data_IF_586542710760
#
_entry.id   IF_586542710760
#
_cell.length_a   1.000
_cell.length_b   1.000
_cell.length_c   1.000
_cell.angle_alpha   90.00
_cell.angle_beta   90.00
_cell.angle_gamma   90.00
#
_symmetry.space_group_name_H-M   'P 1'
#
loop_
_entity.id
_entity.type
_entity.pdbx_description
1 polymer ?
#
# COMPACT_ATOMS: atom_id res chain seq x y z
N UNK A 1 50.25 -52.02 0.99
CA UNK A 1 50.17 -51.18 -0.32
C UNK A 1 48.50 -50.63 -0.35
N UNK A 2 48.40 -49.24 -0.04
CA UNK A 2 47.13 -48.82 -0.12
C UNK A 2 47.03 -47.91 -0.88
N UNK A 3 46.07 -47.66 -2.05
CA UNK A 3 46.08 -46.99 -2.78
C UNK A 3 45.03 -45.37 -2.37
N UNK A 4 45.03 -44.48 -2.16
CA UNK A 4 44.56 -43.24 -1.84
C UNK A 4 43.71 -42.83 -2.89
N UNK A 5 41.97 -42.38 -2.49
CA UNK A 5 41.40 -42.22 -3.41
C UNK A 5 41.51 -40.33 -4.00
N UNK A 6 41.52 -40.02 -4.81
CA UNK A 6 41.72 -38.49 -5.65
C UNK A 6 40.44 -37.61 -5.35
N UNK A 7 40.78 -36.37 -4.86
CA UNK A 7 39.65 -35.45 -5.23
C UNK A 7 38.67 -35.34 -6.02
N UNK A 8 37.26 -35.55 -5.59
CA UNK A 8 36.39 -35.04 -6.19
C UNK A 8 34.62 -34.12 -6.18
N UNK A 9 35.49 -32.93 -5.14
CA UNK A 9 34.27 -32.38 -4.19
C UNK A 9 34.90 -30.89 -4.83
N UNK A 10 35.13 -30.83 -6.12
CA UNK A 10 35.51 -29.46 -6.50
C UNK A 10 34.98 -28.68 -7.72
N UNK A 11 33.95 -29.43 -8.04
CA UNK A 11 33.50 -28.74 -9.38
C UNK A 11 31.88 -28.12 -9.48
N UNK A 12 31.10 -28.35 -8.21
CA UNK A 12 29.68 -28.19 -8.29
C UNK A 12 29.23 -26.58 -8.01
N UNK A 13 30.19 -25.49 -7.86
CA UNK A 13 29.53 -23.95 -7.25
C UNK A 13 30.89 -22.90 -8.96
N UNK A 14 30.17 -23.41 -9.45
CA UNK A 14 30.59 -22.45 -10.84
C UNK A 14 29.65 -22.04 -11.45
N UNK A 15 28.34 -22.76 -11.79
CA UNK A 15 27.37 -22.08 -12.69
C UNK A 15 25.91 -21.61 -11.90
N UNK A 16 26.27 -20.10 -11.45
CA UNK A 16 24.81 -19.29 -11.59
C UNK A 16 25.08 -17.99 -10.89
N UNK A 17 26.40 -17.38 -11.26
CA UNK A 17 26.75 -15.69 -11.10
C UNK A 17 25.65 -15.06 -12.29
N UNK A 18 25.18 -14.17 -12.61
CA UNK A 18 24.29 -13.79 -13.78
C UNK A 18 25.94 -12.62 -13.74
N UNK A 19 26.30 -12.43 -15.05
CA UNK A 19 27.76 -11.42 -14.92
C UNK A 19 27.13 -9.84 -14.91
N UNK A 20 27.55 -9.14 -14.04
CA UNK A 20 27.45 -7.82 -13.95
C UNK A 20 27.07 -7.38 -15.40
N UNK A 21 27.40 -7.81 -16.69
CA UNK A 21 26.21 -7.37 -17.88
C UNK A 21 25.15 -7.55 -17.72
N UNK A 22 24.63 -8.67 -17.50
CA UNK A 22 23.59 -9.56 -17.72
C UNK A 22 22.04 -8.67 -16.71
N UNK A 23 22.60 -8.20 -15.72
CA UNK A 23 22.18 -7.80 -14.23
C UNK A 23 22.03 -5.83 -15.20
N UNK A 24 23.22 -5.37 -15.68
CA UNK A 24 22.76 -4.14 -16.42
C UNK A 24 22.03 -4.07 -18.07
N UNK A 25 22.19 -5.19 -18.61
CA UNK A 25 20.98 -5.24 -19.12
C UNK A 25 18.74 -5.51 -18.77
N UNK A 26 19.20 -6.12 -17.95
CA UNK A 26 18.14 -6.96 -17.19
C UNK A 26 17.48 -5.01 -16.89
N UNK A 27 18.10 -4.23 -16.37
CA UNK A 27 18.08 -3.01 -15.64
C UNK A 27 17.71 -2.38 -16.85
N UNK A 28 18.33 -1.88 -17.65
CA UNK A 28 17.91 -1.24 -19.20
C UNK A 28 16.64 -1.71 -20.16
N UNK A 29 16.34 -2.71 -20.02
CA UNK A 29 14.92 -3.47 -20.43
C UNK A 29 14.11 -3.09 -19.56
N UNK A 30 14.41 -3.39 -18.00
CA UNK A 30 12.92 -2.70 -17.08
C UNK A 30 12.72 -1.49 -17.04
N UNK A 31 13.58 -0.62 -17.46
CA UNK A 31 13.64 1.10 -17.62
C UNK A 31 12.77 1.22 -19.19
N UNK A 32 12.59 0.82 -20.11
CA UNK A 32 12.26 0.88 -21.56
C UNK A 32 10.95 0.00 -21.30
N UNK A 33 10.27 -0.80 -20.17
CA UNK A 33 8.99 -1.10 -20.31
C UNK A 33 8.06 -0.47 -19.28
N UNK A 34 8.74 0.30 -18.23
CA UNK A 34 8.64 1.72 -17.62
C UNK A 34 8.18 2.54 -18.78
N UNK A 35 9.43 3.54 -19.23
CA UNK A 35 9.05 4.48 -19.94
C UNK A 35 7.66 4.21 -20.95
N UNK A 36 7.44 2.75 -21.78
CA UNK A 36 6.83 2.62 -22.27
C UNK A 36 5.62 2.26 -21.92
N UNK A 37 5.10 1.97 -20.61
CA UNK A 37 3.86 2.35 -19.75
C UNK A 37 3.23 3.43 -19.99
N UNK A 38 4.36 4.72 -19.28
CA UNK A 38 4.07 5.73 -18.79
C UNK A 38 3.42 6.13 -20.15
N UNK A 39 3.86 5.82 -21.43
CA UNK A 39 3.35 6.93 -22.63
C UNK A 39 2.12 6.20 -22.90
N UNK A 40 1.83 4.78 -23.08
CA UNK A 40 0.70 4.41 -23.08
C UNK A 40 -0.31 5.22 -22.03
N UNK A 41 -0.49 5.12 -20.50
CA UNK A 41 -0.71 5.35 -19.67
C UNK A 41 -1.41 7.50 -20.15
N UNK A 42 -0.24 8.01 -20.35
CA UNK A 42 -0.50 9.38 -21.14
C UNK A 42 -1.36 9.10 -22.17
N UNK A 43 -1.27 8.62 -23.21
CA UNK A 43 -2.06 8.19 -24.40
C UNK A 43 -3.45 7.85 -24.11
N UNK A 44 -4.13 6.92 -22.99
CA UNK A 44 -5.18 6.52 -22.45
C UNK A 44 -5.98 7.63 -21.95
N UNK A 45 -5.06 8.63 -20.89
CA UNK A 45 -6.03 9.48 -20.37
C UNK A 45 -6.78 10.48 -21.41
N UNK A 46 -5.37 10.90 -22.53
CA UNK A 46 -5.50 11.76 -23.37
C UNK A 46 -6.97 11.21 -24.48
N UNK A 47 -7.07 10.07 -24.45
CA UNK A 47 -8.18 9.13 -25.14
C UNK A 47 -9.69 9.73 -24.32
N UNK A 48 -9.61 9.31 -23.08
CA UNK A 48 -10.84 9.42 -21.65
C UNK A 48 -10.85 10.77 -21.78
N UNK A 49 -9.91 12.27 -21.49
CA UNK A 49 -10.39 13.47 -21.70
C UNK A 49 -11.66 14.15 -23.09
N UNK A 50 -10.95 12.91 -24.15
CA UNK A 50 -11.38 13.47 -25.85
C UNK A 50 -12.55 12.85 -25.63
N UNK A 51 -13.01 11.53 -25.23
CA UNK A 51 -14.46 10.97 -25.15
C UNK A 51 -15.23 11.60 -24.38
N UNK A 52 -14.69 12.17 -22.92
CA UNK A 52 -15.81 12.76 -22.38
C UNK A 52 -16.14 14.11 -22.60
N UNK A 53 -15.19 15.10 -23.68
CA UNK A 53 -15.46 16.01 -24.03
C UNK A 53 -16.37 15.77 -25.09
N UNK A 54 -16.19 14.93 -25.89
CA UNK A 54 -17.34 14.35 -27.02
C UNK A 54 -18.42 13.96 -26.69
N UNK A 55 -18.84 13.29 -25.42
CA UNK A 55 -19.84 12.88 -24.58
C UNK A 55 -20.56 14.10 -24.07
N UNK A 56 -20.25 15.09 -23.33
CA UNK A 56 -20.58 16.39 -22.88
C UNK A 56 -21.49 16.88 -24.59
N UNK A 57 -20.27 16.92 -25.55
CA UNK A 57 -20.67 17.91 -26.49
C UNK A 57 -22.65 17.07 -27.32
N UNK A 58 -22.39 15.68 -27.20
CA UNK A 58 -23.79 14.99 -27.33
C UNK A 58 -24.16 15.66 -26.36
N UNK A 59 -24.30 15.41 -25.58
CA UNK A 59 -25.42 15.72 -24.33
C UNK A 59 -26.16 17.01 -23.93
N UNK A 60 -25.25 18.16 -24.62
CA UNK A 60 -26.01 19.42 -25.22
C UNK A 60 -26.69 19.62 -26.00
N UNK A 61 -25.95 18.84 -27.40
CA UNK A 61 -26.79 18.59 -28.72
C UNK A 61 -28.13 17.97 -27.85
N UNK A 62 -28.26 16.75 -27.76
CA UNK A 62 -29.10 16.79 -26.86
C UNK A 62 -30.27 18.14 -26.40
N UNK A 63 -29.92 18.56 -25.55
CA UNK A 63 -30.97 19.08 -24.76
C UNK A 63 -30.54 18.94 -23.38
N UNK A 64 -30.11 17.58 -22.53
CA UNK A 64 -30.11 17.37 -21.41
C UNK A 64 -29.27 17.75 -20.78
N UNK A 65 -27.92 18.68 -20.80
CA UNK A 65 -27.89 19.57 -20.01
C UNK A 65 -27.18 21.42 -20.81
N UNK A 66 -27.82 21.74 -19.78
CA UNK A 66 -27.63 23.49 -19.84
C UNK A 66 -26.25 23.89 -20.17
N UNK A 67 -25.92 24.56 -21.37
CA UNK A 67 -24.40 24.61 -21.60
C UNK A 67 -24.13 26.22 -20.27
N UNK A 68 -24.91 26.30 -19.72
CA UNK A 68 -24.31 27.18 -18.71
C UNK A 68 -23.66 26.12 -17.50
N UNK A 69 -23.57 25.16 -17.52
CA UNK A 69 -23.53 24.52 -16.36
C UNK A 69 -21.59 23.73 -16.58
N UNK A 70 -21.13 24.15 -17.75
CA UNK A 70 -19.67 23.81 -18.19
C UNK A 70 -18.91 24.96 -18.26
N UNK A 71 -19.29 26.44 -17.63
CA UNK A 71 -18.67 27.67 -17.38
C UNK A 71 -17.84 27.41 -16.24
N UNK A 72 -17.25 27.58 -15.68
CA UNK A 72 -16.88 28.54 -14.18
C UNK A 72 -17.52 29.68 -13.26
N UNK A 73 -17.42 29.57 -11.99
CA UNK A 73 -18.45 30.60 -11.83
C UNK A 73 -17.76 32.24 -12.44
N UNK A 74 -18.08 32.79 -12.90
CA UNK A 74 -17.48 34.19 -13.29
C UNK A 74 -17.83 34.38 -14.46
N UNK A 75 -18.02 33.86 -15.95
CA UNK A 75 -17.95 33.91 -16.99
C UNK A 75 -19.35 33.93 -17.16
N UNK A 76 -19.65 34.75 -17.79
CA UNK A 76 -21.11 35.34 -18.84
C UNK A 76 -20.62 35.73 -20.57
N UNK A 77 -20.62 34.54 -21.42
CA UNK A 77 -20.22 34.84 -23.01
C UNK A 77 -21.18 36.06 -23.81
N UNK A 78 -20.52 36.87 -23.70
CA UNK A 78 -21.24 38.01 -24.21
C UNK A 78 -22.06 38.06 -25.84
N UNK A 79 -21.80 37.09 -26.46
CA UNK A 79 -22.24 36.49 -27.73
C UNK A 79 -23.48 35.50 -27.56
N UNK A 80 -24.00 34.81 -28.17
CA UNK A 80 -25.01 33.75 -28.26
C UNK A 80 -23.71 32.63 -29.19
N UNK A 81 -23.18 32.41 -28.53
CA UNK A 81 -22.18 31.37 -29.42
C UNK A 81 -22.06 30.03 -28.47
N UNK A 82 -22.41 29.00 -28.20
CA UNK A 82 -22.18 27.30 -28.19
C UNK A 82 -20.67 27.23 -27.38
N UNK A 83 -20.94 26.81 -26.22
CA UNK A 83 -19.18 26.59 -25.57
C UNK A 83 -20.10 25.17 -25.90
N UNK A 84 -18.30 24.20 -26.71
CA UNK A 84 -18.28 23.20 -26.19
C UNK A 84 -17.29 22.25 -25.20
N UNK A 85 -16.51 22.78 -25.19
CA UNK A 85 -15.50 22.42 -23.95
C UNK A 85 -14.58 23.64 -23.36
N UNK A 86 -14.71 23.06 -21.94
CA UNK A 86 -13.60 24.36 -21.03
C UNK A 86 -12.43 23.30 -21.15
N UNK A 87 -11.15 23.82 -21.00
CA UNK A 87 -10.02 22.75 -20.84
C UNK A 87 -9.29 23.45 -19.55
N UNK A 88 -9.02 23.03 -18.53
CA UNK A 88 -8.13 23.76 -17.30
C UNK A 88 -6.67 23.37 -18.12
N UNK A 89 -5.72 24.55 -18.08
CA UNK A 89 -4.01 24.48 -18.23
C UNK A 89 -3.40 24.16 -17.80
N UNK A 90 -3.67 24.23 -16.17
CA UNK A 90 -3.12 24.13 -15.38
C UNK A 90 -2.14 24.60 -14.17
N UNK A 91 -2.17 25.95 -14.92
CA UNK A 91 -1.51 27.30 -14.70
C UNK A 91 -2.66 28.33 -13.88
N UNK A 92 -3.91 28.26 -13.74
CA UNK A 92 -4.69 28.78 -13.54
C UNK A 92 -5.81 29.37 -14.53
N UNK A 93 -5.07 29.21 -15.60
CA UNK A 93 -5.88 29.87 -17.11
C UNK A 93 -6.86 28.56 -17.83
N UNK A 94 -8.07 28.81 -18.32
CA UNK A 94 -8.94 27.76 -19.45
C UNK A 94 -8.99 28.57 -20.34
N UNK A 95 -8.96 27.37 -21.89
CA UNK A 95 -9.08 27.59 -22.89
C UNK A 95 -10.57 26.76 -22.86
N UNK A 96 -11.26 27.87 -23.70
CA UNK A 96 -12.89 27.29 -23.95
C UNK A 96 -13.24 27.67 -25.64
N UNK A 97 -13.32 26.19 -25.77
CA UNK A 97 -14.00 26.01 -27.71
C UNK A 97 -15.08 26.11 -27.58
N UNK A 98 -15.51 27.11 -28.70
CA UNK A 98 -16.48 27.23 -29.42
C UNK A 98 -17.09 26.72 -30.67
N UNK A 99 -18.12 26.49 -30.88
CA UNK A 99 -18.48 25.44 -32.42
C UNK A 99 -18.34 26.51 -33.08
N UNK A 100 -17.52 26.96 -33.78
CA UNK A 100 -17.39 27.96 -34.93
C UNK A 100 -15.48 28.07 -35.08
N UNK A 101 -15.02 27.82 -34.25
CA UNK A 101 -13.15 27.62 -33.93
C UNK A 101 -12.73 27.78 -32.74
N UNK A 102 -11.56 27.01 -32.87
CA UNK A 102 -10.51 26.75 -31.49
C UNK A 102 -9.75 28.53 -31.72
N UNK A 103 -10.07 29.20 -30.55
CA UNK A 103 -9.15 30.23 -30.10
C UNK A 103 -8.71 30.20 -28.28
N UNK A 104 -7.57 30.02 -28.24
CA UNK A 104 -7.22 30.12 -26.83
C UNK A 104 -7.18 31.98 -26.66
N UNK A 105 -8.30 31.89 -25.62
CA UNK A 105 -8.44 33.43 -24.71
C UNK A 105 -7.95 33.35 -23.65
N UNK A 106 -6.21 34.14 -23.72
CA UNK A 106 -5.60 34.24 -22.57
C UNK A 106 -6.52 35.67 -22.04
N UNK A 107 -7.85 35.46 -20.86
CA UNK A 107 -8.53 36.17 -20.17
C UNK A 107 -7.99 36.76 -18.85
N UNK A 108 -7.09 37.94 -18.95
CA UNK A 108 -7.35 38.07 -17.78
C UNK A 108 -8.92 38.09 -17.21
N UNK A 109 -8.64 37.47 -15.56
CA UNK A 109 -10.40 37.61 -14.68
C UNK A 109 -10.60 38.89 -14.58
N UNK A 110 -11.75 39.49 -15.66
CA UNK A 110 -12.33 41.16 -15.18
C UNK A 110 -13.83 40.49 -14.29
N UNK A 111 -13.86 40.85 -13.23
CA UNK A 111 -14.91 40.64 -12.33
C UNK A 111 -15.51 41.34 -12.69
N UNK A 112 -16.77 41.10 -13.44
CA UNK A 112 -17.73 41.78 -13.60
C UNK A 112 -18.40 42.17 -12.49
N UNK A 113 -18.50 42.98 -11.60
CA UNK A 113 -19.14 43.57 -10.71
C UNK A 113 -19.46 44.44 -10.86
N UNK A 114 -21.56 44.85 -10.58
CA UNK A 114 -22.17 45.75 -10.84
C UNK A 114 -21.75 46.53 -9.31
N UNK A 115 -21.73 47.81 -10.18
CA UNK A 115 -21.45 49.03 -9.65
C UNK A 115 -22.05 49.29 -8.27
N UNK A 116 -21.89 48.21 -7.42
CA UNK A 116 -22.32 48.11 -6.16
C UNK A 116 -21.27 49.27 -5.10
N UNK A 117 -21.20 50.21 -4.52
CA UNK A 117 -20.11 50.49 -3.84
C UNK A 117 -18.98 49.19 -2.97
N UNK A 118 -17.97 49.88 -2.96
CA UNK A 118 -16.91 48.69 -2.49
C UNK A 118 -17.24 48.69 -0.90
N UNK A 119 -17.43 48.19 -0.05
CA UNK A 119 -17.45 48.10 1.70
C UNK A 119 -16.23 47.54 1.58
N UNK A 120 -15.77 48.50 2.99
CA UNK A 120 -14.40 48.30 3.33
C UNK A 120 -14.41 46.29 3.73
N UNK A 121 -15.45 45.58 3.91
CA UNK A 121 -15.08 43.94 4.02
C UNK A 121 -15.36 43.60 2.66
N UNK A 122 -15.48 44.12 1.57
CA UNK A 122 -15.81 43.53 0.18
C UNK A 122 -14.01 43.57 0.03
N UNK A 123 -12.86 44.71 0.49
CA UNK A 123 -11.94 44.89 -0.46
C UNK A 123 -11.12 43.73 0.80
N UNK A 124 -11.55 43.31 2.04
CA UNK A 124 -10.50 42.08 2.79
C UNK A 124 -10.91 41.02 2.40
N UNK A 125 -12.63 40.64 1.73
CA UNK A 125 -12.84 39.49 1.16
C UNK A 125 -11.29 39.45 0.19
N UNK A 126 -11.74 40.04 -0.68
CA UNK A 126 -11.36 39.81 -1.95
C UNK A 126 -9.53 39.86 -1.90
N UNK A 127 -9.28 40.25 -0.64
CA UNK A 127 -7.47 40.21 -0.08
C UNK A 127 -7.15 38.57 -0.05
N UNK A 128 -8.41 38.05 1.28
CA UNK A 128 -8.29 36.61 1.64
C UNK A 128 -8.45 35.73 -0.17
N UNK A 129 -9.78 36.31 -0.75
CA UNK A 129 -9.50 35.49 -1.98
C UNK A 129 -7.89 35.47 -2.97
N UNK A 130 -7.27 36.42 -2.89
CA UNK A 130 -6.22 36.69 -3.54
C UNK A 130 -5.38 35.59 -3.07
N UNK A 131 -5.36 35.43 -1.76
CA UNK A 131 -4.39 34.35 -0.79
C UNK A 131 -5.29 32.73 -1.11
N UNK A 132 -5.83 32.73 -2.15
CA UNK A 132 -6.19 31.63 -2.44
C UNK A 132 -7.35 30.59 -1.33
N UNK A 133 -7.93 31.29 -0.97
CA UNK A 133 -8.82 30.75 -0.35
C UNK A 133 -10.10 30.60 -0.55
N UNK A 134 -11.00 29.74 -0.41
CA UNK A 134 -12.24 29.58 -1.00
C UNK A 134 -13.40 30.42 -0.15
N UNK A 135 -14.38 31.01 -1.26
CA UNK A 135 -15.61 31.99 -1.00
C UNK A 135 -16.52 30.78 -0.02
N UNK A 136 -16.52 30.26 0.01
CA UNK A 136 -17.20 29.67 0.78
C UNK A 136 -16.96 29.85 2.57
N UNK A 137 -15.35 29.46 2.52
CA UNK A 137 -15.02 30.02 4.28
C UNK A 137 -15.00 31.57 4.53
N UNK A 138 -14.95 32.47 3.32
CA UNK A 138 -14.65 33.83 3.71
C UNK A 138 -16.27 34.32 3.99
N UNK A 139 -17.11 34.34 2.98
CA UNK A 139 -18.59 34.31 3.01
C UNK A 139 -18.60 33.85 4.44
N UNK A 140 -18.50 32.82 4.77
CA UNK A 140 -18.95 32.50 6.36
C UNK A 140 -18.44 33.35 7.70
N UNK A 141 -17.24 33.60 7.16
CA UNK A 141 -16.27 34.48 7.87
C UNK A 141 -16.68 36.12 8.38
N UNK A 142 -17.77 36.50 7.43
CA UNK A 142 -18.02 37.96 7.46
C UNK A 142 -18.83 38.69 8.30
N UNK A 143 -19.22 37.51 9.75
CA UNK A 143 -19.46 38.56 10.81
C UNK A 143 -18.44 38.53 11.69
N UNK A 144 -17.70 37.32 11.64
CA UNK A 144 -15.81 38.09 12.33
C UNK A 144 -15.20 39.28 12.02
N UNK A 145 -15.16 39.19 10.72
CA UNK A 145 -14.28 39.59 9.73
C UNK A 145 -14.58 41.27 10.33
N UNK A 146 -16.42 41.51 9.92
CA UNK A 146 -16.15 42.85 10.27
C UNK A 146 -16.47 43.39 11.75
N UNK A 147 -16.53 42.37 12.63
CA UNK A 147 -16.28 42.49 14.15
C UNK A 147 -14.66 43.44 14.19
N UNK A 148 -14.13 42.52 14.08
CA UNK A 148 -12.28 43.18 13.91
C UNK A 148 -12.78 45.09 13.13
N UNK A 149 -13.01 45.05 12.13
CA UNK A 149 -12.78 46.11 10.95
C UNK A 149 -13.88 47.09 12.36
N UNK A 150 -14.95 46.91 13.07
CA UNK A 150 -15.69 47.70 13.61
C UNK A 150 -14.95 48.08 15.33
N UNK A 151 -13.53 47.36 15.14
CA UNK A 151 -12.35 47.55 16.69
C UNK A 151 -11.31 48.53 15.87
N UNK A 152 -11.34 49.08 14.46
CA UNK A 152 -10.49 49.51 14.04
C UNK A 152 -9.51 48.82 13.62
N UNK A 153 -9.30 47.58 13.61
CA UNK A 153 -8.30 46.89 13.03
C UNK A 153 -8.26 47.52 11.32
N UNK A 154 -6.95 47.69 10.78
CA UNK A 154 -6.73 47.90 9.84
C UNK A 154 -6.76 46.74 8.98
N UNK A 155 -6.57 46.15 7.36
CA UNK A 155 -6.82 44.69 7.10
C UNK A 155 -5.77 44.03 6.90
N UNK A 156 -4.79 44.50 6.98
CA UNK A 156 -3.46 43.55 7.35
C UNK A 156 -3.73 42.91 9.08
N UNK A 157 -4.05 43.22 10.06
CA UNK A 157 -4.15 42.89 11.21
C UNK A 157 -5.22 42.03 11.30
N UNK A 158 -6.31 42.68 10.59
CA UNK A 158 -7.78 42.27 10.54
C UNK A 158 -7.64 40.56 10.09
N UNK A 159 -6.37 40.44 8.89
CA UNK A 159 -6.19 39.36 8.23
C UNK A 159 -4.98 38.13 8.85
N UNK A 160 -4.06 39.16 9.72
CA UNK A 160 -3.52 38.07 10.48
C UNK A 160 -4.12 37.40 11.73
N UNK A 161 -5.58 38.49 12.34
CA UNK A 161 -5.57 37.59 13.65
C UNK A 161 -7.26 36.85 13.18
N UNK A 162 -7.32 36.92 11.77
CA UNK A 162 -8.14 36.17 11.26
C UNK A 162 -7.72 34.37 10.93
N UNK A 163 -6.55 34.68 9.99
CA UNK A 163 -5.81 33.72 9.61
C UNK A 163 -4.90 32.67 10.99
N UNK A 164 -4.39 33.70 11.49
CA UNK A 164 -2.92 32.57 12.99
C UNK A 164 -3.99 32.62 14.10
N UNK A 165 -5.12 33.34 14.53
CA UNK A 165 -5.31 33.29 15.87
C UNK A 165 -6.80 32.52 16.21
N UNK A 166 -7.23 31.90 16.94
CA UNK A 166 -7.80 31.02 17.82
C UNK A 166 -9.23 32.03 18.15
N UNK A 167 -8.95 32.71 18.75
CA UNK A 167 -9.91 33.60 19.33
C UNK A 167 -9.56 35.53 19.75
N UNK A 168 -9.99 36.00 19.45
CA UNK A 168 -9.99 37.75 19.43
C UNK A 168 -10.95 38.19 20.84
N UNK A 169 -10.83 39.32 21.27
CA UNK A 169 -10.75 39.97 22.37
C UNK A 169 -11.46 41.18 22.30
N UNK A 170 -12.57 41.44 21.84
CA UNK A 170 -13.44 42.90 21.56
C UNK A 170 -12.84 43.59 22.79
N UNK A 171 -12.68 45.06 22.27
CA UNK A 171 -13.08 46.31 23.16
C UNK A 171 -13.89 46.39 24.78
N UNK A 172 -14.88 45.92 24.14
CA UNK A 172 -16.16 45.46 24.85
C UNK A 172 -15.88 44.09 26.24
N UNK A 173 -14.59 43.60 25.72
CA UNK A 173 -14.40 42.35 26.53
C UNK A 173 -15.07 40.97 26.05
N UNK A 174 -15.71 41.13 25.33
CA UNK A 174 -16.52 40.00 24.58
C UNK A 174 -15.43 39.11 23.77
N UNK A 175 -15.21 37.75 23.81
CA UNK A 175 -14.38 36.96 22.95
C UNK A 175 -15.28 36.44 21.51
N UNK A 176 -14.62 36.81 20.14
CA UNK A 176 -15.17 36.04 19.22
C UNK A 176 -14.28 35.12 18.81
N UNK A 177 -14.56 33.87 17.80
CA UNK A 177 -13.65 32.65 17.78
C UNK A 177 -13.09 33.37 16.40
N UNK A 178 -12.00 32.56 15.32
CA UNK A 178 -11.67 32.70 14.06
C UNK A 178 -12.45 31.83 13.22
N UNK A 179 -13.45 31.80 12.62
CA UNK A 179 -13.93 30.98 11.70
C UNK A 179 -12.66 30.07 11.06
N UNK A 180 -11.79 30.74 10.12
CA UNK A 180 -10.65 29.91 9.75
C UNK A 180 -9.77 28.97 10.99
N UNK A 181 -9.36 29.53 12.05
CA UNK A 181 -8.86 28.71 13.03
C UNK A 181 -10.04 27.19 13.23
N UNK A 182 -11.25 27.35 13.39
CA UNK A 182 -12.14 26.48 14.02
C UNK A 182 -12.27 25.62 12.79
N UNK A 183 -12.26 25.70 10.86
CA UNK A 183 -11.89 25.18 10.19
C UNK A 183 -10.99 23.90 9.88
N UNK A 184 -9.31 25.06 9.77
CA UNK A 184 -8.40 24.70 9.71
C UNK A 184 -7.38 25.26 10.69
N UNK A 185 -7.29 26.31 11.28
CA UNK A 185 -5.90 26.34 12.21
C UNK A 185 -6.20 25.62 13.32
N UNK A 186 -7.34 24.63 14.15
CA UNK A 186 -6.96 23.53 14.98
C UNK A 186 -6.06 22.09 14.79
N UNK A 187 -5.39 22.38 13.32
CA UNK A 187 -4.51 21.58 13.14
C UNK A 187 -2.89 21.91 13.66
N UNK A 188 -2.85 22.67 14.07
CA UNK A 188 -1.63 23.42 14.20
C UNK A 188 -1.18 23.27 15.93
N UNK A 189 -2.60 22.99 16.35
CA UNK A 189 -2.37 22.44 17.89
C UNK A 189 -1.83 21.27 18.13
N UNK A 190 -1.32 20.35 17.61
CA UNK A 190 -0.68 18.64 17.45
C UNK A 190 0.48 18.92 17.02
N UNK A 191 1.00 20.15 16.48
CA UNK A 191 2.16 20.03 15.45
C UNK A 191 3.07 20.88 16.28
N UNK A 192 4.59 20.33 16.38
CA UNK A 192 5.35 20.91 17.10
C UNK A 192 5.99 22.51 16.57
N UNK A 193 6.02 22.22 15.22
CA UNK A 193 5.71 23.94 14.48
C UNK A 193 4.72 23.92 13.83
N UNK A 194 4.10 25.17 13.86
CA UNK A 194 2.41 25.62 13.13
C UNK A 194 3.09 25.76 12.13
N UNK A 195 2.31 25.21 11.16
CA UNK A 195 1.99 25.82 9.47
C UNK A 195 1.46 26.93 9.10
N UNK A 196 1.37 27.76 8.17
CA UNK A 196 0.76 28.61 7.65
C UNK A 196 -0.11 28.58 7.07
N UNK A 197 -1.20 29.16 7.40
CA UNK A 197 -2.31 28.95 6.92
C UNK A 197 -2.82 28.71 5.43
N UNK A 198 -2.17 29.02 4.59
CA UNK A 198 -2.11 28.02 3.11
C UNK A 198 -1.84 26.91 3.14
N UNK A 199 -1.03 26.42 4.17
CA UNK A 199 -0.59 25.03 3.79
C UNK A 199 -1.61 24.22 4.70
N UNK A 200 -2.23 24.59 5.84
CA UNK A 200 -3.67 23.68 6.92
C UNK A 200 -4.35 24.13 5.48
N UNK A 201 -5.07 25.56 4.84
CA UNK A 201 -6.03 25.04 4.44
C UNK A 201 -5.58 23.85 3.03
N UNK A 202 -5.02 24.13 2.61
CA UNK A 202 -4.26 23.15 1.21
C UNK A 202 -4.76 21.55 1.75
N UNK A 203 -4.25 21.54 3.10
CA UNK A 203 -3.81 19.72 3.60
C UNK A 203 -5.35 19.45 3.73
N UNK A 204 -6.43 20.33 4.69
CA UNK A 204 -7.73 20.23 4.87
C UNK A 204 -8.44 20.07 4.03
N UNK A 205 -8.64 20.62 2.66
CA UNK A 205 -9.49 20.46 1.47
C UNK A 205 -8.85 19.78 0.60
N UNK A 206 -7.43 19.63 0.41
CA UNK A 206 -6.93 17.98 -0.21
C UNK A 206 -7.52 16.85 0.11
N UNK A 207 -7.09 16.62 1.20
CA UNK A 207 -7.95 15.42 1.93
C UNK A 207 -9.64 14.93 2.01
N UNK A 208 -10.57 16.38 1.87
CA UNK A 208 -11.80 16.57 1.72
C UNK A 208 -11.67 16.06 -0.10
N UNK A 209 -11.21 16.69 -0.64
CA UNK A 209 -11.15 15.83 -2.53
C UNK A 209 -10.74 14.31 -2.80
N UNK A 210 -9.73 14.17 -1.68
CA UNK A 210 -9.34 12.39 -1.74
C UNK A 210 -10.69 11.91 -1.34
N UNK A 211 -11.44 12.45 -0.05
CA UNK A 211 -12.22 11.65 0.50
C UNK A 211 -13.16 11.60 -0.51
N UNK A 212 -13.57 12.47 -1.41
CA UNK A 212 -14.95 12.33 -2.54
C UNK A 212 -14.06 11.18 -3.76
N UNK A 213 -12.82 11.80 -3.90
CA UNK A 213 -12.53 10.71 -5.28
C UNK A 213 -12.63 9.62 -5.02
N UNK A 214 -12.31 9.13 -4.09
CA UNK A 214 -12.64 7.48 -3.71
C UNK A 214 -13.40 7.05 -3.05
N UNK A 215 -14.50 8.23 -3.05
CA UNK A 215 -15.99 7.74 -1.75
C UNK A 215 -15.68 7.12 -0.56
N UNK A 216 -14.96 7.43 0.45
CA UNK A 216 -14.53 6.98 1.44
C UNK A 216 -15.08 7.75 2.48
N UNK A 217 -15.46 7.07 3.62
CA UNK A 217 -16.46 7.03 4.82
C UNK A 217 -16.08 8.99 5.22
N UNK A 218 -16.90 9.58 5.36
CA UNK A 218 -17.01 11.20 6.21
C UNK A 218 -15.82 10.94 7.72
N UNK A 219 -15.70 9.77 8.37
CA UNK A 219 -15.08 9.52 9.23
C UNK A 219 -13.91 9.82 9.04
N UNK A 220 -13.03 9.59 7.69
CA UNK A 220 -11.80 9.87 7.42
C UNK A 220 -11.21 11.29 7.04
N UNK A 221 -12.64 12.46 7.13
CA UNK A 221 -11.90 14.10 7.48
C UNK A 221 -12.46 14.38 8.17
N UNK A 222 -12.65 14.01 9.59
CA UNK A 222 -13.35 14.40 11.04
C UNK A 222 -12.14 14.86 12.08
N UNK A 223 -12.52 16.10 12.72
CA UNK A 223 -11.19 17.12 12.69
C UNK A 223 -10.08 16.64 13.50
N UNK A 224 -10.49 15.23 14.54
CA UNK A 224 -9.71 14.58 15.10
C UNK A 224 -8.47 13.69 14.22
N UNK A 225 -9.07 12.90 13.16
CA UNK A 225 -8.75 12.02 12.21
C UNK A 225 -7.73 13.26 11.42
N UNK A 226 -7.99 14.31 10.99
CA UNK A 226 -7.11 15.12 9.88
C UNK A 226 -5.83 15.04 11.23
N UNK A 227 -6.14 15.48 12.69
CA UNK A 227 -5.23 15.88 13.47
C UNK A 227 -4.09 14.60 13.34
N UNK A 228 -4.96 13.51 13.68
CA UNK A 228 -4.09 12.21 13.49
C UNK A 228 -3.16 11.97 12.33
N UNK A 229 -3.49 12.50 10.96
CA UNK A 229 -2.95 12.73 9.84
C UNK A 229 -1.43 13.61 9.78
N UNK A 230 -1.76 15.05 10.30
CA UNK A 230 -0.75 15.90 10.34
C UNK A 230 0.26 15.72 11.41
N UNK A 231 -0.22 14.84 12.46
CA UNK A 231 0.88 14.67 13.68
C UNK A 231 1.86 13.63 13.01
N UNK A 232 1.34 12.78 12.29
CA UNK A 232 1.57 11.83 11.72
C UNK A 232 3.16 11.76 10.33
N UNK A 233 2.64 13.24 10.30
CA UNK A 233 3.57 13.65 9.08
C UNK A 233 2.64 12.72 7.51
N UNK A 234 1.68 12.59 7.65
CA UNK A 234 1.01 12.10 6.26
C UNK A 234 0.06 12.99 5.26
N UNK A 235 1.07 13.04 4.34
CA UNK A 235 0.61 14.20 3.47
C UNK A 235 -0.46 13.83 2.82
N UNK A 236 -1.53 14.77 1.99
CA UNK A 236 -2.53 14.69 0.97
C UNK A 236 -2.21 13.63 -0.36
N UNK A 237 -1.14 13.47 -0.64
CA UNK A 237 -0.60 13.26 -1.80
C UNK A 237 -0.60 11.27 -1.30
N UNK A 238 0.15 10.91 -0.28
CA UNK A 238 0.32 9.62 1.02
C UNK A 238 -0.90 9.24 1.11
N UNK A 239 -1.58 10.37 1.40
CA UNK A 239 -3.32 9.67 2.32
C UNK A 239 -3.83 9.22 0.53
N UNK A 240 -3.87 9.85 -0.32
CA UNK A 240 -4.46 9.34 -2.00
C UNK A 240 -3.86 7.92 -2.16
N UNK A 241 -2.66 8.14 -2.58
CA UNK A 241 -2.10 6.67 -2.34
C UNK A 241 -2.38 5.71 -1.78
N UNK A 242 -2.50 5.97 0.12
CA UNK A 242 -3.21 5.26 0.74
C UNK A 242 -5.02 4.46 -0.10
N UNK A 243 -5.44 5.71 0.42
CA UNK A 243 -6.83 5.33 -0.35
C UNK A 243 -6.73 4.95 -1.48
N UNK A 244 -5.91 4.71 -2.53
CA UNK A 244 -6.05 4.05 -4.01
C UNK A 244 -5.97 2.70 -3.41
N UNK A 245 -4.69 2.04 -3.00
CA UNK A 245 -3.93 0.80 -2.14
C UNK A 245 -5.33 0.06 -1.55
N UNK A 246 -6.06 1.22 -1.12
CA UNK A 246 -7.33 0.36 0.51
C UNK A 246 -8.05 -0.06 -0.59
N UNK A 247 -8.92 0.97 -1.84
CA UNK A 247 -9.44 0.36 -3.03
C UNK A 247 -9.25 -0.76 -3.74
N UNK A 248 -7.94 -0.75 -4.18
CA UNK A 248 -7.74 -1.86 -4.98
C UNK A 248 -7.46 -3.16 -4.03
N UNK A 249 -7.26 -2.95 -2.79
CA UNK A 249 -7.01 -4.46 -1.56
C UNK A 249 -8.34 -4.70 -1.79
N UNK A 250 -9.44 -3.71 -2.00
CA UNK A 250 -10.90 -3.84 -1.25
C UNK A 250 -11.62 -4.98 -2.99
N UNK A 251 -10.96 -4.44 -3.39
CA UNK A 251 -11.81 -4.93 -5.34
C UNK A 251 -10.71 -6.32 -5.58
N UNK A 252 -9.90 -6.52 -5.29
CA UNK A 252 -8.76 -7.52 -5.42
C UNK A 252 -8.62 -8.36 -3.85
N UNK A 253 -9.60 -8.48 -3.01
CA UNK A 253 -9.68 -8.83 -2.13
C UNK A 253 -9.14 -10.40 -1.79
N UNK A 254 -7.77 -10.57 -1.87
CA UNK A 254 -7.60 -12.17 -1.70
C UNK A 254 -7.90 -12.43 -0.38
N UNK A 255 -8.02 -13.85 -0.39
CA UNK A 255 -9.11 -14.35 0.76
C UNK A 255 -7.75 -14.71 1.74
N UNK A 256 -6.31 -14.92 1.43
CA UNK A 256 -5.17 -15.52 2.25
C UNK A 256 -4.41 -14.04 2.61
N UNK A 257 -4.60 -13.27 1.88
CA UNK A 257 -4.12 -11.67 2.47
C UNK A 257 -5.23 -11.36 3.56
N UNK A 258 -6.40 -11.23 3.68
CA UNK A 258 -7.38 -10.87 4.37
C UNK A 258 -7.19 -11.78 5.58
N UNK A 259 -6.95 -13.01 5.17
CA UNK A 259 -6.50 -14.23 7.19
C UNK A 259 -5.27 -14.29 7.39
N UNK A 260 -4.26 -12.84 6.49
CA UNK A 260 -3.00 -12.90 7.48
C UNK A 260 -2.77 -11.37 8.15
N UNK A 261 -3.75 -10.88 7.55
CA UNK A 261 -3.86 -9.24 8.49
C UNK A 261 -4.70 -9.15 9.82
N UNK A 262 -5.97 -10.82 9.81
CA UNK A 262 -6.24 -11.08 10.85
C UNK A 262 -5.60 -11.67 11.73
N UNK A 263 -4.60 -12.47 10.93
CA UNK A 263 -3.51 -13.28 12.23
C UNK A 263 -2.58 -12.47 12.60
N UNK A 264 -2.42 -11.33 11.83
CA UNK A 264 -1.48 -10.36 12.69
C UNK A 264 -2.36 -9.20 13.90
N UNK A 265 -3.24 -9.68 13.71
CA UNK A 265 -4.23 -8.72 14.62
C UNK A 265 -4.12 -7.13 13.68
N UNK A 266 -4.11 -6.84 12.79
CA UNK A 266 -4.39 -5.73 12.17
C UNK A 266 -5.60 -5.01 11.79
N UNK A 267 -6.55 -6.63 11.01
CA UNK A 267 -7.70 -6.29 10.95
C UNK A 267 -8.53 -7.16 11.75
N UNK A 268 -10.01 -7.04 12.24
CA UNK A 268 -10.64 -8.20 12.42
C UNK A 268 -11.37 -8.94 11.23
N UNK A 269 -11.92 -8.63 10.55
CA UNK A 269 -12.38 -9.36 8.67
C UNK A 269 -11.83 -8.26 7.54
N UNK A 270 -12.78 -9.08 6.94
CA UNK A 270 -12.01 -8.22 5.40
C UNK A 270 -12.87 -6.91 5.54
N UNK A 271 -13.99 -6.46 5.97
CA UNK A 271 -14.18 -4.90 6.09
C UNK A 271 -13.69 -3.52 6.55
N UNK A 272 -12.72 -4.26 7.73
CA UNK A 272 -11.36 -3.53 8.24
C UNK A 272 -10.14 -3.36 6.77
N UNK A 273 -10.20 -4.18 5.83
CA UNK A 273 -9.36 -3.17 4.87
C UNK A 273 -9.15 -1.75 4.85
N UNK A 274 -10.09 -1.20 4.32
CA UNK A 274 -9.88 0.73 4.05
C UNK A 274 -9.40 1.14 5.64
N UNK A 275 -9.88 0.59 6.42
CA UNK A 275 -9.59 1.08 7.65
C UNK A 275 -8.34 0.97 7.95
N UNK A 276 -7.68 -0.27 7.67
CA UNK A 276 -6.18 -0.36 7.75
C UNK A 276 -5.15 0.06 6.82
N UNK A 277 -5.53 0.05 5.81
CA UNK A 277 -4.61 0.89 4.67
C UNK A 277 -4.66 2.41 5.22
N UNK A 278 -6.26 3.00 5.72
CA UNK A 278 -6.03 4.71 5.88
C UNK A 278 -5.94 4.97 7.64
N UNK A 279 -5.07 4.07 8.48
CA UNK A 279 -5.21 4.26 9.56
C UNK A 279 -3.97 5.48 10.22
N UNK A 280 -4.66 6.20 10.13
CA UNK A 280 -3.50 7.58 10.44
C UNK A 280 -2.62 7.67 11.44
N UNK A 281 -3.10 6.88 12.53
CA UNK A 281 -2.51 6.68 13.82
C UNK A 281 -0.81 5.80 13.44
N UNK A 282 -0.82 4.97 11.63
CA UNK A 282 0.52 4.26 11.55
C UNK A 282 1.13 5.21 10.30
N UNK A 283 2.34 5.71 10.60
CA UNK A 283 3.43 6.58 9.47
C UNK A 283 3.73 5.61 8.71
N UNK A 284 4.22 6.21 7.95
CA UNK A 284 4.50 5.32 6.45
C UNK A 284 5.29 4.11 6.65
N UNK A 285 6.62 4.51 7.65
CA UNK A 285 7.85 3.23 7.57
C UNK A 285 6.58 1.77 8.55
N UNK A 286 5.88 1.98 8.74
CA UNK A 286 4.86 1.21 9.97
C UNK A 286 4.29 0.70 8.59
N UNK A 287 3.66 1.18 8.40
CA UNK A 287 2.64 1.10 7.23
C UNK A 287 3.47 -0.14 6.26
N UNK A 288 4.84 0.37 5.98
CA UNK A 288 5.21 -0.56 4.60
C UNK A 288 5.99 -1.84 5.35
N UNK A 289 5.92 -1.39 7.06
CA UNK A 289 6.57 -2.88 7.39
C UNK A 289 5.32 -3.63 7.97
N UNK A 290 4.35 -3.34 8.29
CA UNK A 290 2.70 -3.84 8.17
C UNK A 290 2.42 -4.45 7.02
N UNK A 291 2.65 -3.77 6.16
CA UNK A 291 2.38 -4.66 4.14
C UNK A 291 3.33 -5.67 4.05
N UNK A 292 4.72 -5.24 4.37
CA UNK A 292 5.70 -6.45 3.98
C UNK A 292 5.65 -7.83 4.98
N UNK A 293 4.99 -7.54 6.45
CA UNK A 293 5.21 -8.58 7.22
C UNK A 293 3.41 -9.72 6.80
N UNK A 294 2.79 -8.56 6.14
CA UNK A 294 1.27 -9.48 5.57
C UNK A 294 1.24 -9.96 4.57
N UNK A 295 2.31 -9.54 3.54
CA UNK A 295 2.72 -10.36 2.01
C UNK A 295 3.57 -12.12 2.67
N UNK A 296 4.80 -11.55 3.70
CA UNK A 296 4.94 -12.77 3.92
C UNK A 296 4.33 -14.07 4.60
N UNK A 297 3.24 -13.42 5.50
CA UNK A 297 2.58 -13.91 6.52
C UNK A 297 1.19 -14.78 4.75
N UNK A 298 1.24 -13.99 3.95
CA UNK A 298 0.00 -14.40 3.29
C UNK A 298 0.66 -15.63 2.57
N UNK A 299 2.35 -15.74 1.93
CA UNK A 299 2.35 -16.93 1.87
C UNK A 299 2.12 -18.19 2.42
N UNK A 300 2.46 -18.22 4.22
CA UNK A 300 2.63 -18.96 4.96
C UNK A 300 0.82 -19.71 4.63
N UNK A 301 0.23 -18.22 4.86
CA UNK A 301 -1.17 -18.79 4.99
C UNK A 301 -1.90 -19.66 3.96
N UNK A 302 -1.27 -19.37 2.35
CA UNK A 302 -1.34 -20.12 1.35
C UNK A 302 -1.01 -21.60 1.25
N UNK A 303 0.33 -21.57 1.90
CA UNK A 303 0.88 -23.04 2.13
C UNK A 303 0.31 -23.65 3.42
N UNK A 304 -0.55 -23.65 3.99
CA UNK A 304 -1.07 -24.16 5.10
C UNK A 304 -1.70 -25.64 4.95
N UNK A 305 -2.17 -25.54 3.70
CA UNK A 305 -2.28 -27.14 3.55
C UNK A 305 -1.11 -28.18 3.18
N UNK A 306 -0.36 -27.72 2.57
CA UNK A 306 1.20 -28.55 3.52
C UNK A 306 1.24 -28.53 4.59
N UNK A 307 0.47 -28.35 5.18
CA UNK A 307 0.83 -28.12 7.04
C UNK A 307 1.83 -27.32 7.50
N UNK A 308 1.90 -26.30 6.98
CA UNK A 308 2.71 -24.93 7.78
C UNK A 308 1.81 -24.21 8.37
N UNK A 309 2.43 -24.26 9.95
CA UNK A 309 1.61 -23.19 10.89
C UNK A 309 2.06 -21.71 10.66
N UNK A 310 1.27 -20.83 11.11
CA UNK A 310 1.62 -19.41 10.79
C UNK A 310 2.00 -18.79 12.04
N UNK A 311 3.44 -18.59 12.45
CA UNK A 311 3.93 -17.99 13.61
C UNK A 311 4.21 -16.86 13.35
N UNK A 312 3.22 -15.74 13.82
CA UNK A 312 3.20 -14.49 13.95
C UNK A 312 4.36 -13.56 14.65
N UNK A 313 4.87 -13.81 15.96
CA UNK A 313 6.39 -13.74 16.31
C UNK A 313 7.01 -13.85 15.01
N UNK A 314 7.57 -14.89 14.59
CA UNK A 314 8.80 -14.76 13.78
C UNK A 314 8.07 -14.01 12.06
N UNK A 315 6.96 -13.91 11.85
CA UNK A 315 6.80 -13.19 10.63
C UNK A 315 7.35 -11.56 11.13
N UNK A 316 7.08 -11.15 12.13
CA UNK A 316 6.77 -9.69 12.68
C UNK A 316 8.61 -9.48 12.63
N UNK A 317 9.70 -10.53 13.37
CA UNK A 317 11.00 -10.25 13.28
C UNK A 317 11.17 -10.36 11.24
N UNK A 318 10.68 -11.36 10.65
CA UNK A 318 11.20 -11.30 9.00
C UNK A 318 10.32 -10.09 8.48
N UNK A 319 9.18 -9.52 8.62
CA UNK A 319 9.20 -8.70 7.55
C UNK A 319 9.58 -7.35 8.61
N UNK A 320 10.00 -6.82 9.79
CA UNK A 320 11.04 -5.69 9.97
C UNK A 320 12.57 -5.93 9.50
N UNK A 321 12.59 -6.85 9.31
CA UNK A 321 14.48 -7.17 8.88
C UNK A 321 14.42 -6.95 7.07
N UNK A 322 13.26 -7.95 6.45
CA UNK A 322 13.03 -7.20 5.06
C UNK A 322 12.20 -5.81 4.93
N UNK A 323 11.93 -5.13 5.52
CA UNK A 323 11.38 -3.77 5.30
C UNK A 323 13.07 -2.51 5.78
N UNK A 324 13.72 -3.23 6.75
CA UNK A 324 14.65 -2.84 6.66
C UNK A 324 16.12 -2.83 6.01
N UNK A 325 15.77 -3.65 5.09
CA UNK A 325 16.46 -4.01 3.93
C UNK A 325 16.29 -3.13 3.10
N UNK A 326 15.15 -2.56 2.39
CA UNK A 326 14.40 -2.18 1.26
C UNK A 326 13.59 -2.90 0.50
N UNK A 327 13.07 -3.93 0.95
CA UNK A 327 12.45 -5.04 0.02
C UNK A 327 11.04 -4.05 -0.03
N UNK A 328 10.28 -4.19 -1.35
CA UNK A 328 9.34 -3.70 -1.77
C UNK A 328 8.06 -5.41 -1.26
N UNK A 329 6.92 -4.94 -1.21
CA UNK A 329 5.83 -6.14 -0.81
C UNK A 329 5.84 -6.63 -1.51
N UNK A 330 6.61 -6.75 -3.14
CA UNK A 330 6.52 -7.92 -4.43
C UNK A 330 7.92 -8.80 -3.72
N UNK A 331 8.51 -8.31 -3.36
CA UNK A 331 10.18 -8.77 -3.68
C UNK A 331 9.55 -10.09 -2.29
N UNK A 332 9.13 -8.94 -1.20
CA UNK A 332 8.71 -10.11 0.20
C UNK A 332 7.72 -11.30 -0.56
N UNK A 333 6.68 -11.04 -1.13
CA UNK A 333 5.73 -12.02 -1.58
C UNK A 333 7.02 -13.08 -2.38
N UNK A 334 7.65 -12.60 -2.89
CA UNK A 334 8.31 -13.58 -4.10
C UNK A 334 9.74 -14.45 -2.84
N UNK A 335 9.95 -13.85 -2.21
CA UNK A 335 10.95 -14.39 -1.25
C UNK A 335 10.07 -15.86 -0.34
N UNK A 336 9.46 -15.14 0.31
CA UNK A 336 8.65 -15.86 1.22
C UNK A 336 7.75 -17.33 0.50
N UNK A 337 7.07 -17.02 -1.30
CA UNK A 337 6.54 -17.93 -1.44
C UNK A 337 7.07 -19.04 -2.33
N UNK A 338 9.11 -19.01 -2.52
CA UNK A 338 10.33 -19.38 -2.70
C UNK A 338 10.42 -20.45 -1.31
N UNK A 339 10.78 -19.84 -0.39
CA UNK A 339 11.21 -20.04 0.97
C UNK A 339 9.90 -20.83 1.57
N UNK A 340 8.79 -20.94 1.60
CA UNK A 340 7.75 -21.79 1.89
C UNK A 340 7.22 -22.46 0.90
N UNK A 341 7.68 -22.83 -0.09
CA UNK A 341 7.76 -23.64 -0.88
C UNK A 341 8.24 -24.92 -0.80
N UNK A 342 9.62 -24.74 -0.71
CA UNK A 342 10.62 -25.46 0.01
C UNK A 342 10.63 -25.84 1.09
N UNK A 343 9.80 -25.11 2.36
CA UNK A 343 9.78 -25.67 3.57
C UNK A 343 8.44 -26.87 3.43
N UNK A 344 7.37 -26.22 2.69
CA UNK A 344 6.32 -27.36 2.14
C UNK A 344 6.50 -28.46 1.65
N UNK A 345 7.79 -28.84 0.88
CA UNK A 345 8.18 -29.71 0.05
C UNK A 345 8.83 -30.94 1.29
N UNK A 346 9.60 -30.12 1.99
CA UNK A 346 10.45 -31.25 3.31
C UNK A 346 9.68 -30.75 4.43
N UNK A 347 8.84 -30.68 5.18
CA UNK A 347 8.28 -30.94 6.27
C UNK A 347 7.46 -31.95 6.78
N UNK A 348 6.55 -32.72 5.56
CA UNK A 348 5.94 -33.49 6.07
C UNK A 348 7.14 -34.86 5.59
N UNK A 349 7.78 -34.60 4.95
CA UNK A 349 9.24 -35.83 4.94
C UNK A 349 9.77 -36.24 6.08
N UNK A 350 10.24 -34.76 6.69
CA UNK A 350 11.19 -35.17 8.01
C UNK A 350 9.84 -35.50 9.15
N UNK A 351 9.00 -35.19 9.06
CA UNK A 351 7.92 -35.06 10.11
C UNK A 351 7.75 -37.07 10.13
N UNK A 352 7.91 -37.34 9.22
CA UNK A 352 7.62 -39.00 8.60
C UNK A 352 8.49 -39.65 9.62
N UNK A 353 9.99 -39.00 8.71
CA UNK A 353 11.14 -39.77 9.35
C UNK A 353 11.50 -39.69 10.78
N UNK A 354 10.63 -38.51 11.25
CA UNK A 354 11.07 -38.58 12.72
C UNK A 354 10.30 -39.61 13.56
N UNK A 355 9.03 -39.48 12.95
CA UNK A 355 8.24 -41.09 13.78
C UNK A 355 8.45 -42.07 13.53
N UNK A 356 9.16 -42.38 12.47
CA UNK A 356 9.63 -43.61 12.22
C UNK A 356 11.15 -43.97 13.20
N UNK A 357 12.12 -43.44 13.35
CA UNK A 357 13.44 -43.14 13.81
C UNK A 357 13.67 -42.38 15.17
N UNK A 358 13.24 -41.57 15.58
CA UNK A 358 12.76 -40.77 17.26
C UNK A 358 12.35 -41.42 18.05
N UNK A 359 10.83 -42.09 17.33
CA UNK A 359 10.10 -43.51 18.64
C UNK A 359 11.77 -44.41 19.29
N UNK A 360 12.89 -44.90 18.27
CA UNK A 360 13.47 -45.44 18.82
C UNK A 360 14.86 -45.31 20.09
N UNK A 361 14.85 -44.20 20.27
CA UNK A 361 15.69 -43.16 20.68
C UNK A 361 15.37 -42.96 22.63
N UNK A 362 14.03 -43.57 22.82
CA UNK A 362 13.85 -44.32 24.40
C UNK A 362 13.57 -42.71 25.21
N UNK A 363 13.43 -41.61 24.55
CA UNK A 363 13.38 -40.26 24.91
C UNK A 363 11.40 -40.04 24.68
N UNK A 364 10.87 -40.00 25.11
CA UNK A 364 9.63 -40.19 24.91
C UNK A 364 9.53 -39.07 23.84
N UNK A 365 8.56 -40.02 22.86
CA UNK A 365 7.99 -39.00 21.82
C UNK A 365 7.28 -37.62 21.95
N UNK A 366 8.24 -36.64 21.66
CA UNK A 366 7.19 -35.58 21.38
C UNK A 366 6.08 -35.53 20.57
N UNK A 367 4.71 -34.65 21.13
CA UNK A 367 3.48 -34.78 20.38
C UNK A 367 3.94 -34.40 18.76
N UNK A 368 3.13 -34.92 17.95
CA UNK A 368 3.60 -34.57 16.49
C UNK A 368 3.31 -32.83 16.10
N UNK A 369 2.59 -32.29 16.78
CA UNK A 369 2.13 -31.19 16.70
C UNK A 369 3.10 -30.15 17.08
N UNK A 370 3.96 -30.66 18.37
CA UNK A 370 5.44 -30.16 19.09
C UNK A 370 6.54 -30.46 17.79
N UNK A 371 6.69 -31.53 17.32
CA UNK A 371 7.95 -31.83 16.80
C UNK A 371 7.80 -31.13 15.19
N UNK A 372 6.83 -30.71 14.48
CA UNK A 372 6.29 -30.24 13.66
C UNK A 372 6.33 -28.79 13.83
N UNK A 373 6.05 -28.03 14.81
CA UNK A 373 6.67 -26.77 14.75
C UNK A 373 7.87 -26.57 15.65
N UNK A 374 8.87 -27.68 16.04
CA UNK A 374 10.32 -27.62 15.63
C UNK A 374 10.84 -27.01 14.48
N UNK A 375 10.55 -28.15 14.00
CA UNK A 375 11.23 -28.98 12.47
C UNK A 375 10.55 -27.71 11.50
N UNK A 376 9.42 -27.30 11.55
CA UNK A 376 8.93 -26.14 11.17
C UNK A 376 9.83 -24.38 11.12
N UNK A 377 10.65 -24.52 12.61
CA UNK A 377 10.96 -23.37 13.30
C UNK A 377 12.43 -23.18 12.20
N UNK A 378 13.33 -24.41 12.28
CA UNK A 378 14.46 -24.55 11.94
C UNK A 378 14.88 -24.35 10.19
N UNK A 379 13.26 -24.71 9.45
CA UNK A 379 13.01 -24.64 8.10
C UNK A 379 13.20 -23.72 7.87
N UNK A 380 12.66 -22.35 8.21
CA UNK A 380 12.04 -21.14 8.27
C UNK A 380 13.60 -20.20 8.60
N UNK A 381 14.52 -20.40 9.61
CA UNK A 381 15.55 -20.35 10.27
C UNK A 381 16.63 -20.23 8.51
N UNK A 382 16.28 -21.86 8.42
CA UNK A 382 17.21 -21.89 6.91
C UNK A 382 16.75 -21.02 5.79
N UNK A 383 15.75 -21.03 5.59
CA UNK A 383 15.29 -20.46 4.35
C UNK A 383 15.58 -18.81 4.08
N UNK A 384 15.40 -18.50 5.64
CA UNK A 384 15.30 -16.87 5.32
C UNK A 384 16.36 -16.30 6.18
N UNK A 385 16.69 -16.87 7.18
CA UNK A 385 17.96 -16.37 8.12
C UNK A 385 19.54 -17.24 7.89
N UNK A 386 19.41 -18.64 6.50
CA UNK A 386 20.40 -18.84 6.42
C UNK A 386 21.12 -19.51 7.24
N UNK A 387 20.63 -19.62 8.40
CA UNK A 387 21.44 -20.83 9.00
C UNK A 387 21.13 -22.21 9.10
N UNK A 388 22.43 -23.04 8.92
CA UNK A 388 21.80 -24.55 8.53
C UNK A 388 21.71 -25.47 9.51
N UNK A 389 20.35 -26.26 9.19
CA UNK A 389 19.62 -26.75 10.05
C UNK A 389 20.60 -27.97 10.88
N UNK A 390 21.38 -28.04 11.75
CA UNK A 390 21.95 -29.54 12.39
C UNK A 390 21.09 -30.09 12.23
N UNK A 391 19.75 -30.11 13.00
CA UNK A 391 19.05 -31.28 12.96
C UNK A 391 18.99 -32.01 11.58
N UNK A 392 18.66 -31.07 10.46
CA UNK A 392 18.22 -31.42 9.32
C UNK A 392 19.29 -32.63 9.10
N UNK A 393 20.87 -31.83 9.09
CA UNK A 393 21.61 -32.35 9.17
C UNK A 393 22.27 -34.37 9.43
N UNK A 394 21.62 -34.14 10.92
CA UNK A 394 21.58 -35.18 11.66
C UNK A 394 20.60 -36.38 10.94
N UNK A 395 19.50 -35.76 10.82
CA UNK A 395 18.29 -36.73 10.20
C UNK A 395 18.52 -37.45 8.76
N UNK A 396 19.07 -36.37 7.70
CA UNK A 396 19.72 -36.81 6.28
C UNK A 396 20.76 -38.24 6.76
N UNK A 397 21.73 -37.67 7.31
CA UNK A 397 22.69 -38.74 7.97
C UNK A 397 21.84 -40.38 8.97
N UNK A 398 21.11 -39.68 9.54
CA UNK A 398 20.80 -41.49 9.88
C UNK A 398 19.34 -41.57 8.76
N UNK A 399 18.95 -41.06 7.71
CA UNK A 399 18.36 -42.05 6.58
C UNK A 399 19.26 -42.59 5.70
N UNK A 400 19.98 -41.74 5.19
CA UNK A 400 21.16 -42.87 4.50
C UNK A 400 22.17 -43.71 5.33
N UNK A 401 22.52 -43.59 6.66
CA UNK A 401 23.16 -44.86 7.71
C UNK A 401 21.57 -46.31 7.55
N UNK A 402 20.35 -45.35 7.84
CA UNK A 402 18.99 -47.11 7.63
C UNK A 402 19.39 -47.52 6.22
N UNK A 403 19.63 -46.66 5.17
CA UNK A 403 19.60 -47.12 3.92
C UNK A 403 20.57 -48.08 3.33
N UNK A 404 22.16 -47.64 3.64
CA UNK A 404 23.01 -47.97 4.13
C UNK A 404 23.07 -49.53 4.80
N UNK A 405 22.31 -49.83 5.63
CA UNK A 405 21.88 -51.11 6.41
C UNK A 405 20.87 -52.13 6.10
N UNK A 406 19.78 -51.23 5.04
CA UNK A 406 19.04 -52.05 4.41
C UNK A 406 19.52 -53.11 3.27
N UNK A 407 20.87 -52.77 2.45
CA UNK A 407 21.15 -53.15 1.28
C UNK A 407 22.34 -54.38 2.08
N UNK A 408 22.86 -54.21 2.97
CA UNK A 408 23.86 -55.04 3.45
C UNK A 408 23.34 -56.06 4.24
N UNK A 409 21.76 -56.40 4.56
CA UNK A 409 21.00 -57.31 5.44
C UNK A 409 20.37 -58.38 4.59
N UNK A 410 20.47 -58.06 2.88
CA UNK A 410 19.30 -59.15 2.05
C UNK A 410 20.22 -59.93 1.54
N UNK A 411 21.67 -59.88 1.89
CA UNK A 411 22.99 -61.53 0.90
C UNK A 411 23.16 -62.46 1.49
N UNK A 412 23.03 -62.48 3.14
CA UNK A 412 23.57 -63.44 3.90
C UNK A 412 22.26 -64.66 3.82
N UNK A 413 21.04 -64.46 3.59
CA UNK A 413 20.00 -65.44 4.03
C UNK A 413 20.35 -66.95 3.06
N UNK A 414 21.51 -67.75 3.48
CA UNK A 414 21.24 -69.05 3.97
C UNK A 414 20.67 -69.87 2.69
N UNK A 415 21.36 -70.20 1.54
CA UNK A 415 21.67 -71.12 0.59
C UNK A 415 22.58 -72.40 1.64
N UNK A 416 21.90 -73.19 2.68
CA UNK A 416 21.84 -74.14 3.03
C UNK A 416 21.27 -75.44 2.05
N UNK A 417 22.62 -76.21 0.98
CA UNK A 417 22.15 -77.17 0.05
C UNK A 417 21.46 -78.33 0.59
N UNK A 418 20.02 -77.98 0.25
CA UNK A 418 19.41 -79.09 0.30
C UNK A 418 19.89 -80.24 -0.75
N UNK A 419 20.23 -81.23 -0.76
CA UNK A 419 20.58 -82.59 -1.46
C UNK A 419 19.59 -83.05 -1.96
N UNK A 420 18.88 -82.83 -2.59
CA UNK A 420 17.59 -83.60 -3.61
C UNK A 420 17.76 -84.73 -4.32
N UNK A 421 18.22 -85.97 -3.42
CA UNK A 421 18.13 -87.29 -3.80
C UNK A 421 17.13 -87.85 -4.39
N UNK A 422 16.76 -88.70 -5.64
CA UNK A 422 15.77 -88.80 -6.27
C UNK A 422 15.52 -90.38 -5.06
N UNK A 423 14.36 -90.26 -5.59
CA UNK A 423 13.43 -91.60 -5.39
C UNK A 423 12.33 -91.81 -5.98
N UNK A 424 12.69 -92.20 -7.32
CA UNK A 424 11.41 -93.28 -8.34
C UNK A 424 10.13 -94.02 -7.25
N UNK A 425 8.87 -93.99 -6.68
CA UNK A 425 8.46 -94.94 -6.69
C UNK A 425 7.10 -94.88 -7.27
N UNK A 426 6.61 -95.85 -7.90
CA UNK A 426 5.84 -95.93 -8.34
C UNK A 426 4.43 -96.74 -8.10
N UNK A 427 3.15 -96.43 -8.53
CA UNK A 427 1.70 -96.52 -8.28
C UNK A 427 0.87 -96.49 -6.81
N UNK A 428 -0.07 -96.12 -7.06
CA UNK A 428 -1.54 -96.45 -8.13
C UNK A 428 -2.88 -96.46 -7.59
N UNK A 429 -3.50 -96.13 -8.38
CA UNK A 429 -5.17 -96.12 -8.08
C UNK A 429 -5.64 -94.92 -8.00
#
# INVERSE_FOLDING_TARGET
>A
MARAPKDEFGTIIADAKPTLQDLEKESSDSLAAVNSAVAEAESAAAAAATAEAEGNAAAIAAGTTPATDLLPPGYNPTVSRTVIAVVSNGDGTSTIIYSDDTRTIIGEKTDTTTTKPTTNIDILKAGLRGLGFSTGVIDASTGFLNSLLSEGLDYDNATDVFLNNKDYTLKNGTKINSPFYSEYGYLNEVLASPKPPSELYNAVEGYKIVQQKFNLDKKFTTPDYLKDLVKNNVDVETFSQRANLARLAAINSDPAKVQALIKLGNIQDATGLTDFYLDPKIGQEVMQQNLNTAAFVTEAVRRSQSGIAVDTAYAKQVGADLTAKGFSQEQVTSVAAQGYEKIGQQLNPLVKLEQIYGQKTGMGSAPESQLRADLQKQLEAEQFNGTASELLRKRIEQEQLAFQRRSGTIGAGRLTGGSFAGKNNVGAL
#
